data_IF_349926243284
#
_entry.id   IF_349926243284
#
_cell.length_a   1.000
_cell.length_b   1.000
_cell.length_c   1.000
_cell.angle_alpha   90.00
_cell.angle_beta   90.00
_cell.angle_gamma   90.00
#
_symmetry.space_group_name_H-M   'P 1'
#
loop_
_entity.id
_entity.type
_entity.pdbx_description
1 polymer ?
#
# COMPACT_ATOMS: atom_id res chain seq x y z
N UNK A 1 33.52 12.24 41.86
CA UNK A 1 32.72 12.39 41.17
C UNK A 1 32.67 12.03 39.97
N UNK A 2 31.69 10.95 39.52
CA UNK A 2 31.85 10.26 38.09
C UNK A 2 31.21 11.46 37.06
N UNK A 3 32.39 11.62 36.01
CA UNK A 3 31.75 12.01 35.23
C UNK A 3 30.61 11.33 34.26
N UNK A 4 29.19 12.23 34.14
CA UNK A 4 28.12 11.39 33.28
C UNK A 4 28.56 11.72 32.12
N UNK A 5 28.26 10.24 31.25
CA UNK A 5 28.14 9.92 29.79
C UNK A 5 27.68 10.74 28.92
N UNK A 6 28.38 11.64 28.13
CA UNK A 6 27.98 12.88 26.89
C UNK A 6 26.35 12.22 26.48
N UNK A 7 25.54 13.29 27.00
CA UNK A 7 24.25 12.48 26.43
C UNK A 7 24.25 12.49 25.16
N UNK A 8 24.63 11.34 24.41
CA UNK A 8 23.67 11.89 22.52
C UNK A 8 22.65 12.18 22.26
N UNK A 9 22.61 13.17 21.71
CA UNK A 9 21.07 13.81 21.16
C UNK A 9 20.84 12.74 20.14
N UNK A 10 19.62 12.11 20.61
CA UNK A 10 19.09 10.89 19.23
C UNK A 10 18.65 12.01 18.36
N UNK A 11 18.72 11.65 17.28
CA UNK A 11 17.63 12.56 16.35
C UNK A 11 16.40 12.63 16.22
N UNK A 12 15.43 13.38 16.27
CA UNK A 12 14.20 13.65 16.10
C UNK A 12 13.19 12.45 15.34
N UNK A 13 14.30 12.14 14.26
CA UNK A 13 13.44 11.03 13.07
C UNK A 13 14.44 10.15 13.08
N UNK A 14 14.48 8.90 14.39
CA UNK A 14 15.75 7.78 14.00
C UNK A 14 14.90 6.61 13.12
N UNK A 15 14.87 7.27 11.30
CA UNK A 15 14.32 6.40 10.94
C UNK A 15 15.66 5.51 10.14
N UNK A 16 15.54 3.95 9.74
CA UNK A 16 16.34 3.70 8.92
C UNK A 16 16.87 4.01 8.10
N UNK A 17 17.56 3.90 7.45
CA UNK A 17 17.85 4.11 5.39
C UNK A 17 16.77 3.81 4.86
N UNK A 18 16.93 2.65 4.71
CA UNK A 18 15.77 2.10 3.81
C UNK A 18 14.64 2.96 3.65
N UNK A 19 13.60 3.07 5.00
CA UNK A 19 13.12 3.80 4.76
C UNK A 19 13.24 5.61 4.77
N UNK A 20 13.86 6.20 5.09
CA UNK A 20 14.35 7.07 4.15
C UNK A 20 14.53 7.37 2.68
N UNK A 21 15.05 5.96 2.10
CA UNK A 21 15.35 6.16 1.31
C UNK A 21 13.82 6.03 0.11
N UNK A 22 13.17 5.09 0.98
CA UNK A 22 11.89 4.79 0.24
C UNK A 22 11.31 5.92 0.02
N UNK A 23 11.30 6.98 1.04
CA UNK A 23 10.37 8.42 1.35
C UNK A 23 11.26 9.25 0.10
N UNK A 24 12.30 9.38 0.22
CA UNK A 24 13.01 10.18 -0.74
C UNK A 24 12.48 9.95 -2.46
N UNK A 25 12.40 7.81 -2.61
CA UNK A 25 11.85 8.05 -4.09
C UNK A 25 10.92 8.29 -4.03
N UNK A 26 9.81 8.11 -3.51
CA UNK A 26 8.36 8.52 -3.51
C UNK A 26 7.82 10.22 -3.92
N UNK A 27 8.70 11.03 -2.73
CA UNK A 27 8.93 12.78 -2.79
C UNK A 27 9.55 12.67 -4.37
N UNK A 28 10.24 12.57 -4.93
CA UNK A 28 11.48 12.24 -5.57
C UNK A 28 10.45 12.60 -7.04
N UNK A 29 10.31 11.20 -7.06
CA UNK A 29 9.16 11.18 -8.30
C UNK A 29 8.11 12.21 -8.22
N UNK A 30 7.08 11.88 -7.40
CA UNK A 30 6.18 13.14 -7.73
C UNK A 30 6.48 14.81 -7.80
N UNK A 31 7.77 15.11 -7.39
CA UNK A 31 8.44 16.30 -7.14
C UNK A 31 9.19 16.63 -8.88
N UNK A 32 9.45 15.17 -9.69
CA UNK A 32 9.46 15.53 -11.00
C UNK A 32 8.32 15.64 -11.70
N UNK A 33 7.61 14.92 -11.47
CA UNK A 33 6.03 14.92 -12.04
C UNK A 33 5.37 16.11 -12.31
N UNK A 34 5.70 16.90 -11.67
CA UNK A 34 5.29 18.48 -11.18
C UNK A 34 6.09 19.16 -12.25
N UNK A 35 7.10 18.92 -12.84
CA UNK A 35 8.10 19.56 -14.15
C UNK A 35 7.99 19.04 -15.04
N UNK A 36 6.96 18.16 -15.91
CA UNK A 36 6.68 17.66 -16.61
C UNK A 36 5.68 18.18 -17.07
N UNK A 37 5.33 18.67 -18.75
CA UNK A 37 3.94 19.05 -19.14
C UNK A 37 3.56 18.26 -18.88
N UNK A 38 1.69 18.90 -18.99
CA UNK A 38 0.54 17.86 -18.89
C UNK A 38 0.85 16.20 -19.99
N UNK A 39 0.81 16.61 -20.97
CA UNK A 39 1.13 15.43 -21.81
C UNK A 39 1.66 14.54 -21.35
N UNK A 40 3.13 15.00 -21.02
CA UNK A 40 4.02 13.87 -20.40
C UNK A 40 3.83 13.54 -19.13
N UNK A 41 2.79 14.12 -18.45
CA UNK A 41 2.56 13.43 -17.06
C UNK A 41 1.65 12.18 -17.51
N UNK A 42 0.60 12.83 -18.28
CA UNK A 42 -0.58 11.45 -18.51
C UNK A 42 0.09 10.74 -19.39
N UNK A 43 1.07 10.73 -20.28
CA UNK A 43 1.73 9.68 -21.04
C UNK A 43 2.09 8.73 -19.70
N UNK A 44 2.85 9.31 -19.13
CA UNK A 44 3.77 8.67 -17.76
C UNK A 44 2.74 7.59 -16.78
N UNK A 45 1.71 8.64 -16.52
CA UNK A 45 0.48 8.02 -15.88
C UNK A 45 -0.32 6.88 -16.49
N UNK A 46 -0.70 6.87 -17.64
CA UNK A 46 -0.83 5.87 -18.80
C UNK A 46 -0.28 4.62 -18.73
N UNK A 47 1.48 4.67 -19.06
CA UNK A 47 2.35 4.32 -18.83
C UNK A 47 2.63 2.81 -17.31
N UNK A 48 2.92 3.95 -16.41
CA UNK A 48 2.85 3.28 -14.95
C UNK A 48 1.70 2.93 -14.27
N UNK A 49 0.28 3.18 -14.25
CA UNK A 49 -0.28 3.02 -13.57
C UNK A 49 -1.40 1.70 -13.66
N UNK A 50 -1.57 1.05 -12.73
CA UNK A 50 -3.01 -0.28 -13.00
C UNK A 50 -4.16 0.35 -13.47
N UNK A 51 -4.21 0.00 -15.03
CA UNK A 51 -5.44 0.31 -15.54
C UNK A 51 -6.34 -1.26 -15.72
N UNK A 52 -7.06 -1.67 -14.73
CA UNK A 52 -7.77 -2.96 -14.65
C UNK A 52 -8.27 -3.35 -16.22
N UNK A 53 -9.07 -2.72 -16.61
CA UNK A 53 -9.75 -2.76 -17.83
C UNK A 53 -8.21 -3.34 -19.41
N UNK A 54 -7.42 -2.01 -19.51
CA UNK A 54 -6.09 -2.87 -20.27
C UNK A 54 -6.07 -4.53 -19.63
N UNK A 55 -5.86 -4.66 -18.45
CA UNK A 55 -4.72 -5.93 -17.84
C UNK A 55 -6.06 -7.11 -18.15
N UNK A 56 -7.69 -6.66 -18.21
CA UNK A 56 -8.56 -7.78 -18.11
C UNK A 56 -8.80 -7.77 -19.71
N UNK A 57 -8.70 -6.55 -20.60
CA UNK A 57 -8.56 -7.64 -22.39
C UNK A 57 -7.24 -8.10 -22.86
N UNK A 58 -6.21 -7.69 -21.96
CA UNK A 58 -5.21 -8.33 -22.46
C UNK A 58 -5.15 -9.64 -22.24
N UNK A 59 -5.50 -10.09 -21.22
CA UNK A 59 -5.50 -11.31 -20.75
C UNK A 59 -6.43 -12.36 -20.70
N UNK A 60 -7.14 -11.74 -21.29
CA UNK A 60 -8.74 -12.74 -22.47
C UNK A 60 -9.73 -12.95 -21.36
N UNK A 61 -10.00 -11.66 -20.30
CA UNK A 61 -10.92 -11.54 -19.45
C UNK A 61 -12.16 -11.35 -19.46
N UNK A 62 -12.04 -9.75 -20.44
CA UNK A 62 -12.76 -9.03 -20.86
C UNK A 62 -12.98 -8.07 -22.46
N UNK A 63 -13.88 -8.40 -23.44
CA UNK A 63 -13.47 -7.45 -24.35
C UNK A 63 -13.85 -6.21 -24.58
N UNK A 64 -13.39 -5.77 -25.46
CA UNK A 64 -13.26 -4.17 -25.33
C UNK A 64 -14.40 -3.33 -25.83
N UNK A 65 -15.18 -4.35 -26.60
CA UNK A 65 -16.78 -3.74 -26.71
C UNK A 65 -17.53 -4.19 -25.91
N UNK A 66 -17.35 -4.59 -24.52
CA UNK A 66 -17.89 -4.92 -23.19
C UNK A 66 -17.61 -3.77 -22.23
N UNK A 67 -16.44 -3.40 -22.76
CA UNK A 67 -16.09 -1.92 -21.64
C UNK A 67 -16.52 -0.96 -22.34
N UNK A 68 -16.48 -0.78 -23.70
CA UNK A 68 -17.39 0.68 -24.25
C UNK A 68 -18.58 0.21 -24.25
N UNK A 69 -19.34 -0.53 -24.21
CA UNK A 69 -20.64 -0.65 -24.06
C UNK A 69 -21.08 -0.28 -22.78
N UNK A 70 -20.50 -0.74 -21.32
CA UNK A 70 -20.40 -0.11 -19.88
C UNK A 70 -20.15 1.38 -20.23
N UNK A 71 -19.38 1.87 -20.77
CA UNK A 71 -19.32 3.03 -20.23
C UNK A 71 -20.45 3.94 -21.22
N UNK A 72 -20.83 3.44 -22.27
CA UNK A 72 -21.92 4.29 -22.96
C UNK A 72 -23.64 4.20 -22.30
N UNK A 73 -23.82 3.12 -21.27
CA UNK A 73 -24.89 3.03 -20.45
C UNK A 73 -24.75 4.27 -20.16
N UNK A 74 -26.11 5.25 -20.27
CA UNK A 74 -26.70 6.42 -19.68
C UNK A 74 -26.37 7.38 -20.67
N UNK A 75 -25.54 7.70 -21.26
CA UNK A 75 -24.89 8.58 -22.39
C UNK A 75 -25.76 8.76 -23.16
N UNK A 76 -25.70 9.59 -23.76
CA UNK A 76 -26.53 9.95 -25.20
C UNK A 76 -25.81 9.63 -26.21
N UNK A 77 -26.45 9.17 -27.52
CA UNK A 77 -25.65 8.18 -28.82
C UNK A 77 -24.89 9.11 -29.38
N UNK A 78 -25.03 10.31 -29.39
CA UNK A 78 -23.86 11.34 -29.84
C UNK A 78 -22.39 11.82 -29.05
N UNK A 79 -22.87 11.41 -27.85
CA UNK A 79 -21.94 11.95 -27.21
C UNK A 79 -20.59 11.67 -26.48
N UNK A 80 -18.90 11.80 -26.82
CA UNK A 80 -18.33 10.80 -26.86
C UNK A 80 -18.04 11.92 -25.60
N UNK A 81 -18.32 10.84 -24.22
CA UNK A 81 -17.32 11.08 -22.73
C UNK A 81 -16.04 11.12 -22.64
N UNK A 82 -15.31 11.89 -21.79
CA UNK A 82 -14.20 11.60 -21.40
C UNK A 82 -13.69 10.12 -21.13
N UNK A 83 -14.62 9.82 -20.65
CA UNK A 83 -14.38 8.36 -20.09
C UNK A 83 -14.08 7.22 -20.95
N UNK A 84 -14.53 7.55 -22.60
CA UNK A 84 -15.01 6.89 -23.76
C UNK A 84 -13.40 7.41 -24.52
N UNK A 85 -13.54 8.67 -24.30
CA UNK A 85 -12.02 8.76 -25.14
C UNK A 85 -10.85 8.13 -24.21
N UNK A 86 -10.83 8.36 -23.02
CA UNK A 86 -9.97 7.63 -22.37
C UNK A 86 -9.37 6.10 -22.45
N UNK A 87 -10.74 5.50 -22.64
CA UNK A 87 -11.18 4.02 -23.37
C UNK A 87 -10.44 3.27 -24.20
N UNK A 88 -10.84 4.57 -25.48
CA UNK A 88 -10.02 4.24 -26.79
C UNK A 88 -8.88 4.39 -26.45
N UNK A 89 -8.14 5.44 -26.04
CA UNK A 89 -6.53 5.51 -25.97
C UNK A 89 -5.69 4.99 -25.45
N UNK A 90 -6.61 3.92 -23.77
CA UNK A 90 -5.84 3.11 -23.10
C UNK A 90 -6.21 1.28 -23.81
N UNK A 91 -7.19 1.52 -24.74
CA UNK A 91 -7.52 0.06 -25.01
C UNK A 91 -6.98 -0.39 -26.33
N UNK A 92 -6.32 0.86 -27.19
CA UNK A 92 -5.94 0.96 -28.75
C UNK A 92 -4.13 0.36 -28.27
N UNK A 93 -3.91 0.33 -27.23
CA UNK A 93 -2.26 -0.21 -26.95
C UNK A 93 -2.41 -1.46 -26.34
N UNK A 94 -2.65 -2.38 -27.08
CA UNK A 94 -3.12 -3.75 -26.92
C UNK A 94 -1.97 -4.81 -26.17
N UNK A 95 -0.95 -3.93 -25.41
CA UNK A 95 -0.28 -4.34 -23.95
C UNK A 95 -1.06 -4.54 -22.85
N UNK A 96 -0.61 -5.71 -22.30
CA UNK A 96 -1.55 -5.79 -20.74
C UNK A 96 -0.59 -4.64 -19.82
N UNK A 97 0.92 -4.45 -20.00
CA UNK A 97 1.69 -3.78 -19.25
C UNK A 97 1.77 -4.57 -17.89
N UNK A 98 2.43 -5.54 -17.73
CA UNK A 98 2.36 -6.16 -16.44
C UNK A 98 2.92 -5.48 -15.42
N UNK A 99 4.21 -5.20 -15.45
CA UNK A 99 5.29 -3.97 -14.86
C UNK A 99 4.63 -3.04 -14.08
N UNK A 100 2.95 -2.43 -14.47
CA UNK A 100 2.17 -1.40 -13.25
C UNK A 100 2.21 -1.89 -12.06
N UNK A 101 2.12 -3.86 -11.76
CA UNK A 101 1.73 -4.15 -11.27
C UNK A 101 2.41 -3.74 -10.03
N UNK A 102 4.06 -3.39 -9.91
CA UNK A 102 4.53 -2.90 -8.77
C UNK A 102 4.95 -1.13 -9.35
N UNK A 103 4.61 -0.55 -10.53
CA UNK A 103 5.41 0.94 -10.53
C UNK A 103 4.13 1.75 -10.44
N UNK A 104 2.51 1.19 -10.37
CA UNK A 104 1.64 2.28 -10.01
C UNK A 104 1.49 2.78 -8.39
N UNK A 105 2.60 2.13 -7.32
CA UNK A 105 2.79 2.21 -6.16
C UNK A 105 4.18 3.63 -5.98
N UNK A 106 4.99 3.96 -7.28
CA UNK A 106 5.31 5.14 -7.05
C UNK A 106 4.90 6.72 -7.53
N UNK A 107 3.51 6.31 -8.06
CA UNK A 107 2.85 7.66 -8.71
C UNK A 107 2.17 8.28 -7.24
N UNK A 108 1.69 9.58 -7.33
CA UNK A 108 0.76 10.32 -6.37
C UNK A 108 0.20 10.77 -7.10
N UNK A 109 -1.16 11.29 -7.00
CA UNK A 109 -2.35 12.09 -7.26
C UNK A 109 -2.11 13.59 -6.62
N UNK A 110 -1.68 13.76 -5.75
CA UNK A 110 -1.28 15.14 -5.35
C UNK A 110 0.11 15.21 -3.60
N UNK A 111 0.06 16.24 -3.39
CA UNK A 111 0.45 15.73 -2.40
C UNK A 111 0.53 15.59 -0.95
N UNK A 112 -0.86 15.94 -0.59
CA UNK A 112 -1.45 15.17 0.57
C UNK A 112 -1.51 13.60 0.23
N UNK A 113 -1.60 12.97 -0.45
CA UNK A 113 -1.59 11.29 -0.87
C UNK A 113 0.16 11.20 -1.18
N UNK A 114 0.89 12.06 -1.29
CA UNK A 114 2.39 11.23 -1.02
C UNK A 114 2.68 11.51 -0.01
N UNK A 115 2.39 12.21 0.85
CA UNK A 115 2.82 12.45 2.36
C UNK A 115 2.17 11.66 3.39
N UNK A 116 0.88 11.57 3.19
CA UNK A 116 0.30 10.90 3.93
C UNK A 116 0.55 9.19 4.13
N UNK A 117 0.97 8.97 2.93
CA UNK A 117 1.65 7.49 2.41
C UNK A 117 2.95 7.20 3.01
N UNK A 118 4.00 8.21 3.19
CA UNK A 118 4.95 8.48 3.53
C UNK A 118 4.98 8.39 4.59
N UNK A 119 3.96 9.15 5.52
CA UNK A 119 3.89 9.21 7.07
C UNK A 119 3.35 7.32 7.59
N UNK A 120 2.58 7.00 6.67
CA UNK A 120 2.12 4.96 6.97
C UNK A 120 3.47 4.33 6.74
N UNK A 121 3.86 5.08 5.51
CA UNK A 121 5.30 4.04 5.38
C UNK A 121 6.46 3.86 6.49
N UNK A 122 6.94 5.25 6.70
CA UNK A 122 7.68 5.57 8.48
C UNK A 122 6.60 4.87 9.43
N UNK A 123 6.16 5.26 9.82
CA UNK A 123 5.17 4.40 11.14
C UNK A 123 5.19 2.98 11.00
N UNK A 124 4.96 1.90 9.70
CA UNK A 124 4.83 0.85 9.86
C UNK A 124 6.15 0.19 9.26
N UNK A 125 6.74 0.94 8.16
CA UNK A 125 7.70 0.47 7.69
C UNK A 125 9.16 0.13 8.54
N UNK A 126 9.29 1.50 9.77
CA UNK A 126 10.52 1.24 10.65
C UNK A 126 10.49 -0.16 11.65
N UNK A 127 9.24 -0.44 12.00
CA UNK A 127 9.49 -1.54 13.01
C UNK A 127 9.29 -2.88 12.07
N UNK A 128 9.33 -2.94 10.67
CA UNK A 128 9.52 -3.79 10.11
C UNK A 128 11.31 -3.80 9.22
N UNK A 129 11.38 -2.93 8.69
CA UNK A 129 12.63 -2.85 8.75
C UNK A 129 13.57 -2.99 9.99
N UNK A 130 13.80 -2.66 10.84
CA UNK A 130 14.20 -2.76 12.14
C UNK A 130 14.00 -4.05 12.80
N UNK A 131 13.21 -5.08 12.45
CA UNK A 131 12.90 -6.41 12.89
C UNK A 131 13.23 -7.20 11.41
N UNK A 132 13.34 -6.80 10.54
CA UNK A 132 13.26 -8.12 9.07
C UNK A 132 15.00 -7.91 8.47
N UNK A 133 14.98 -6.62 8.40
CA UNK A 133 16.06 -5.67 7.87
C UNK A 133 15.56 -5.71 6.41
N UNK A 134 16.09 -4.63 5.61
CA UNK A 134 15.98 -4.28 4.47
C UNK A 134 15.53 -4.65 3.09
N UNK A 135 16.26 -6.60 2.86
CA UNK A 135 16.04 -7.59 2.01
C UNK A 135 14.37 -7.87 2.10
N UNK A 136 13.85 -8.14 3.10
CA UNK A 136 12.35 -8.85 3.94
C UNK A 136 11.59 -7.59 3.55
N UNK A 137 11.81 -6.25 4.00
CA UNK A 137 10.98 -5.45 3.97
C UNK A 137 10.46 -5.10 2.76
N UNK A 138 11.59 -4.94 1.60
CA UNK A 138 11.60 -4.95 -0.01
C UNK A 138 10.49 -5.75 -0.30
N UNK A 139 10.60 -7.21 -0.43
CA UNK A 139 9.68 -8.32 -0.72
C UNK A 139 8.58 -8.22 -0.02
N UNK A 140 7.98 -7.86 1.25
CA UNK A 140 6.77 -7.73 1.94
C UNK A 140 6.32 -6.28 0.87
N UNK A 141 6.92 -5.59 0.72
CA UNK A 141 6.52 -4.22 0.15
C UNK A 141 5.93 -4.91 -1.44
N UNK A 142 6.87 -5.53 -2.15
CA UNK A 142 6.62 -5.81 -3.69
C UNK A 142 5.62 -6.60 -3.42
N UNK A 143 5.57 -7.71 -2.88
CA UNK A 143 4.29 -8.70 -2.90
C UNK A 143 2.83 -7.94 -2.24
N UNK A 144 2.98 -6.94 -1.33
CA UNK A 144 1.83 -6.32 -1.00
C UNK A 144 0.90 -5.46 -2.42
N UNK A 145 2.23 -4.90 -2.76
CA UNK A 145 1.86 -3.85 -3.95
C UNK A 145 1.35 -4.72 -5.21
N UNK A 146 1.83 -5.98 -5.81
CA UNK A 146 1.40 -6.80 -6.25
C UNK A 146 -0.10 -7.43 -6.29
N UNK A 147 0.04 -7.91 -5.05
CA UNK A 147 -1.50 -8.09 -4.39
C UNK A 147 -2.66 -7.22 -4.39
N UNK A 148 -2.25 -6.08 -3.90
CA UNK A 148 -3.23 -5.07 -4.35
C UNK A 148 -3.69 -4.35 -5.70
N UNK A 149 -2.70 -4.64 -6.29
CA UNK A 149 -3.11 -4.24 -7.95
C UNK A 149 -3.83 -5.23 -8.48
N UNK A 150 -3.36 -6.89 -8.20
CA UNK A 150 -4.28 -8.08 -8.35
C UNK A 150 -5.44 -8.08 -8.06
N UNK A 151 -5.83 -7.87 -6.93
CA UNK A 151 -7.14 -7.47 -6.33
C UNK A 151 -8.13 -6.61 -6.82
N UNK A 152 -7.56 -5.52 -7.09
CA UNK A 152 -8.52 -4.65 -7.38
C UNK A 152 -8.48 -4.38 -8.99
N UNK A 153 -7.69 -5.25 -9.83
CA UNK A 153 -7.64 -5.64 -11.19
C UNK A 153 -9.42 -6.47 -11.22
N UNK A 154 -8.93 -7.72 -10.52
CA UNK A 154 -10.37 -8.67 -10.16
C UNK A 154 -11.38 -8.18 -9.85
N UNK A 155 -11.46 -7.30 -8.80
CA UNK A 155 -12.98 -6.43 -8.37
C UNK A 155 -13.04 -5.37 -9.46
N UNK A 156 -12.50 -5.21 -10.69
CA UNK A 156 -12.73 -4.12 -11.23
C UNK A 156 -12.45 -4.19 -12.47
N UNK A 157 -13.13 -5.29 -13.43
CA UNK A 157 -11.90 -5.86 -14.57
C UNK A 157 -12.23 -4.80 -15.80
N UNK A 158 -13.66 -4.03 -15.50
CA UNK A 158 -13.82 -2.81 -16.53
C UNK A 158 -13.73 -1.69 -16.57
N UNK A 159 -12.85 -1.09 -15.59
CA UNK A 159 -12.18 0.22 -14.81
C UNK A 159 -11.30 0.83 -15.45
N UNK A 160 -11.23 2.31 -16.11
CA UNK A 160 -10.46 2.58 -17.36
C UNK A 160 -9.62 3.98 -16.18
N UNK A 161 -10.26 3.98 -15.75
CA UNK A 161 -9.04 5.10 -14.61
C UNK A 161 -7.60 4.84 -13.90
N UNK A 162 -7.11 5.34 -14.09
CA UNK A 162 -5.53 4.91 -13.74
C UNK A 162 -5.75 4.68 -12.37
N UNK A 163 -5.44 3.42 -11.35
CA UNK A 163 -4.98 3.93 -9.68
C UNK A 163 -3.36 3.90 -9.65
N UNK A 164 -3.26 4.36 -8.84
CA UNK A 164 -1.93 4.86 -8.43
C UNK A 164 -1.86 5.14 -6.93
N UNK A 165 -0.37 5.20 -6.40
CA UNK A 165 -0.20 4.67 -4.73
C UNK A 165 0.08 4.01 -4.04
N UNK A 166 1.20 4.26 -3.23
CA UNK A 166 1.86 3.25 -2.43
C UNK A 166 0.91 2.68 -1.13
N UNK A 167 -0.26 2.66 -1.55
CA UNK A 167 -1.29 2.21 -0.13
C UNK A 167 -1.34 1.17 -0.19
N UNK A 168 -1.52 -0.14 -1.01
CA UNK A 168 -1.07 -1.44 -1.23
C UNK A 168 -0.35 -2.04 -0.43
N UNK A 169 0.68 -1.39 -0.69
CA UNK A 169 1.89 -1.97 -0.13
C UNK A 169 1.90 -1.58 1.53
N UNK A 170 1.98 0.12 2.05
CA UNK A 170 1.71 0.19 3.27
C UNK A 170 0.46 -0.77 4.01
N UNK A 171 -0.54 -1.37 3.35
CA UNK A 171 -1.55 -1.77 3.86
C UNK A 171 -1.22 -3.25 4.35
N UNK A 172 -0.03 -3.48 3.36
CA UNK A 172 0.89 -4.44 3.86
C UNK A 172 1.83 -5.10 4.81
N UNK A 173 2.08 -3.79 4.93
CA UNK A 173 3.37 -3.23 6.35
C UNK A 173 2.32 -3.01 7.78
N UNK A 174 1.19 -2.49 7.68
CA UNK A 174 0.09 -2.65 8.76
C UNK A 174 0.11 -3.73 8.95
N UNK A 175 -0.24 -4.86 7.98
CA UNK A 175 -1.05 -6.11 8.35
C UNK A 175 -0.08 -7.09 8.83
N UNK A 176 1.86 -6.82 8.44
CA UNK A 176 2.91 -7.57 9.05
C UNK A 176 3.05 -6.99 10.35
N UNK A 177 2.88 -5.67 10.29
CA UNK A 177 3.40 -4.86 12.01
C UNK A 177 2.31 -4.95 13.07
N UNK A 178 0.55 -5.63 12.81
CA UNK A 178 0.43 -6.05 13.69
C UNK A 178 0.13 -6.96 14.73
N UNK A 179 1.22 -8.10 13.63
CA UNK A 179 1.38 -9.68 14.57
C UNK A 179 2.56 -9.19 15.43
N UNK A 180 2.85 -8.24 15.63
CA UNK A 180 3.97 -7.95 17.12
C UNK A 180 3.89 -6.49 17.90
N UNK A 181 3.50 -5.76 17.03
CA UNK A 181 3.48 -4.29 18.07
C UNK A 181 2.67 -4.43 18.91
N UNK A 182 1.50 -4.94 18.81
CA UNK A 182 0.36 -4.87 19.71
C UNK A 182 0.72 -5.89 20.80
N UNK A 183 1.99 -7.29 20.91
CA UNK A 183 2.27 -7.84 21.47
C UNK A 183 2.33 -7.42 22.85
N UNK A 184 2.08 -8.18 24.34
CA UNK A 184 2.51 -7.59 25.35
C UNK A 184 3.88 -7.72 25.55
N UNK A 185 4.72 -6.54 26.69
CA UNK A 185 5.38 -5.99 27.13
C UNK A 185 5.95 -7.43 27.62
N UNK A 186 7.47 -7.53 26.66
CA UNK A 186 8.65 -9.00 27.24
C UNK A 186 10.01 -8.20 27.77
N UNK A 187 10.44 -8.69 29.16
CA UNK A 187 11.86 -8.64 28.90
C UNK A 187 12.62 -9.06 27.65
N UNK A 188 14.22 -7.64 27.24
CA UNK A 188 14.92 -8.68 26.58
C UNK A 188 16.17 -8.77 27.37
N UNK A 189 16.73 -9.64 27.37
CA UNK A 189 17.96 -10.29 27.71
C UNK A 189 18.95 -9.35 27.94
N UNK A 190 18.87 -8.17 28.03
CA UNK A 190 20.14 -6.98 28.52
C UNK A 190 19.48 -6.46 29.53
N UNK A 191 18.00 -7.09 30.05
CA UNK A 191 17.20 -6.31 31.71
C UNK A 191 16.74 -5.31 31.21
N UNK A 192 16.36 -4.99 29.97
CA UNK A 192 15.64 -3.66 29.37
C UNK A 192 14.31 -4.39 29.01
N UNK A 193 13.02 -3.52 28.92
CA UNK A 193 11.70 -3.49 28.12
C UNK A 193 12.01 -4.01 26.53
N UNK A 194 11.63 -5.09 26.20
CA UNK A 194 12.28 -5.01 24.40
C UNK A 194 11.05 -4.34 23.94
N UNK A 195 11.51 -3.65 22.65
CA UNK A 195 11.17 -2.86 21.69
C UNK A 195 9.72 -3.47 20.82
N UNK A 196 8.85 -3.05 20.58
CA UNK A 196 7.74 -3.87 19.65
C UNK A 196 8.41 -4.86 18.71
N UNK A 197 9.20 -4.46 17.73
CA UNK A 197 9.56 -4.54 16.69
C UNK A 197 10.61 -6.04 17.14
N UNK A 198 10.92 -6.37 18.16
CA UNK A 198 12.09 -7.30 19.33
C UNK A 198 11.48 -8.15 20.21
N UNK A 199 9.53 -8.30 20.34
CA UNK A 199 9.06 -9.31 20.89
C UNK A 199 8.45 -10.13 19.88
N UNK A 200 8.27 -11.48 20.29
CA UNK A 200 7.92 -12.29 20.12
C UNK A 200 6.29 -12.04 18.73
N UNK A 201 6.25 -12.58 18.06
CA UNK A 201 5.25 -12.47 16.77
C UNK A 201 3.87 -13.61 17.78
N UNK A 202 2.82 -12.53 17.79
CA UNK A 202 1.24 -13.41 17.98
C UNK A 202 1.34 -14.26 17.18
N UNK A 203 0.13 -15.81 17.31
CA UNK A 203 -0.37 -16.55 16.70
C UNK A 203 -1.13 -15.60 16.38
N UNK A 204 -1.81 -16.31 14.94
CA UNK A 204 -3.16 -15.64 14.02
C UNK A 204 -4.20 -15.58 15.11
N UNK A 205 -4.45 -16.73 16.25
CA UNK A 205 -5.57 -16.70 17.46
C UNK A 205 -5.67 -15.70 18.41
N UNK A 206 -4.64 -15.75 18.64
CA UNK A 206 -4.19 -14.57 19.88
C UNK A 206 -4.15 -13.22 18.79
N UNK A 207 -3.90 -12.69 18.01
CA UNK A 207 -4.11 -11.08 17.44
C UNK A 207 -5.48 -11.21 16.91
N UNK A 208 -6.42 -12.36 16.60
CA UNK A 208 -7.38 -12.11 16.24
C UNK A 208 -8.39 -12.26 17.51
N UNK A 209 -8.16 -11.76 18.78
CA UNK A 209 -8.86 -11.83 19.96
C UNK A 209 -7.88 -10.83 20.80
N UNK A 210 -6.82 -9.99 20.36
CA UNK A 210 -6.29 -8.69 21.51
C UNK A 210 -6.97 -7.95 20.68
N UNK A 211 -7.77 -6.95 21.98
CA UNK A 211 -8.54 -5.69 21.84
C UNK A 211 -7.99 -4.80 21.01
N UNK A 212 -6.52 -4.54 21.34
CA UNK A 212 -5.78 -3.42 20.42
C UNK A 212 -5.75 -3.45 18.59
N UNK A 213 -5.18 -4.57 18.69
CA UNK A 213 -5.07 -5.22 16.98
C UNK A 213 -6.88 -5.02 16.32
N UNK A 214 -7.80 -5.38 17.22
CA UNK A 214 -9.36 -5.16 16.67
C UNK A 214 -9.81 -3.92 16.57
N UNK A 215 -9.34 -2.68 17.89
CA UNK A 215 -9.40 -1.77 17.17
C UNK A 215 -8.59 -0.87 15.99
N UNK A 216 -7.70 -1.19 16.27
CA UNK A 216 -6.43 -0.51 15.40
C UNK A 216 -7.31 -0.72 13.85
N UNK A 217 -7.54 -2.19 13.46
CA UNK A 217 -7.69 -2.94 12.36
C UNK A 217 -9.47 -2.45 12.34
N UNK A 218 -10.33 -2.12 12.81
CA UNK A 218 -11.43 -1.59 13.21
C UNK A 218 -11.50 -0.10 12.82
N UNK A 219 -10.88 0.23 13.12
CA UNK A 219 -10.92 1.99 12.82
C UNK A 219 -9.87 2.41 11.51
N UNK A 220 -9.14 1.19 10.99
CA UNK A 220 -8.35 1.32 9.68
C UNK A 220 -9.65 0.98 8.41
N UNK A 221 -10.34 0.22 8.65
CA UNK A 221 -11.67 -0.59 8.05
C UNK A 221 -12.76 0.71 7.74
N UNK A 222 -13.11 1.28 9.13
CA UNK A 222 -13.77 2.33 8.71
C UNK A 222 -13.08 3.47 8.23
N UNK A 223 -11.85 3.83 8.04
CA UNK A 223 -11.63 4.84 7.46
C UNK A 223 -11.37 4.46 5.66
N UNK A 224 -10.85 3.51 5.72
CA UNK A 224 -11.24 2.57 4.09
C UNK A 224 -12.17 2.52 3.79
N UNK A 225 -13.46 2.16 4.26
CA UNK A 225 -15.05 2.37 4.15
C UNK A 225 -15.28 4.47 3.90
N UNK A 226 -15.38 4.74 4.80
CA UNK A 226 -15.27 6.47 4.73
C UNK A 226 -14.85 7.32 3.89
N UNK A 227 -13.41 6.76 3.51
CA UNK A 227 -12.56 7.35 1.94
C UNK A 227 -13.30 6.85 0.94
N UNK A 228 -14.11 5.19 0.77
CA UNK A 228 -14.32 5.04 -0.40
C UNK A 228 -15.86 5.47 -0.67
N UNK A 229 -16.87 5.84 0.06
CA UNK A 229 -17.68 6.54 -0.03
C UNK A 229 -18.13 8.11 -0.07
N UNK A 230 -16.97 8.86 0.58
CA UNK A 230 -17.32 10.33 1.03
C UNK A 230 -15.76 10.92 0.86
N UNK A 231 -15.96 11.17 -0.66
CA UNK A 231 -14.69 12.43 -1.26
C UNK A 231 -14.63 13.31 -0.44
N UNK A 232 -13.21 13.61 0.26
CA UNK A 232 -12.84 14.92 0.81
C UNK A 232 -13.17 15.81 -0.19
N UNK A 233 -13.35 16.67 0.21
CA UNK A 233 -13.54 18.19 -0.54
C UNK A 233 -12.43 18.63 -0.73
N UNK A 234 -11.77 18.43 -2.31
CA UNK A 234 -10.22 18.63 -3.24
C UNK A 234 -9.76 17.76 -3.44
N UNK A 235 -10.29 16.76 -3.36
CA UNK A 235 -9.79 15.75 -3.94
C UNK A 235 -10.79 14.98 -5.06
N UNK A 236 -11.01 16.07 -6.00
CA UNK A 236 -11.93 15.92 -7.53
C UNK A 236 -10.93 14.37 -8.27
N UNK A 237 -12.01 13.98 -8.23
CA UNK A 237 -11.76 12.49 -8.98
C UNK A 237 -10.73 11.48 -8.75
N UNK A 238 -10.23 10.92 -7.60
CA UNK A 238 -9.72 10.06 -7.60
C UNK A 238 -10.48 8.97 -6.50
N UNK A 239 -11.49 8.28 -6.71
CA UNK A 239 -11.63 7.57 -5.80
C UNK A 239 -10.55 5.88 -5.47
N UNK A 240 -10.49 6.63 -3.71
CA UNK A 240 -9.51 5.34 -3.11
C UNK A 240 -9.81 4.37 -3.46
N UNK A 241 -9.09 3.53 -4.34
CA UNK A 241 -8.86 1.97 -4.44
C UNK A 241 -9.08 0.90 -3.42
N UNK A 242 -10.09 0.95 -2.68
CA UNK A 242 -9.92 0.36 -1.12
C UNK A 242 -9.64 -1.11 -1.39
N UNK A 243 -10.17 -1.50 -2.48
CA UNK A 243 -9.60 -3.09 -2.61
C UNK A 243 -8.10 -3.39 -3.18
N UNK A 244 -7.72 -2.10 -3.70
CA UNK A 244 -6.02 -2.25 -3.46
C UNK A 244 -5.44 -2.33 -2.09
N UNK A 245 -6.15 -1.76 -1.15
CA UNK A 245 -5.50 -2.26 0.36
C UNK A 245 -5.95 -3.11 1.09
N UNK A 246 -7.12 -3.46 0.69
CA UNK A 246 -7.80 -5.25 0.74
C UNK A 246 -6.57 -6.51 0.53
N UNK A 247 -6.16 -6.10 -0.71
CA UNK A 247 -5.21 -7.29 -1.10
C UNK A 247 -4.23 -7.16 -0.70
N UNK A 248 -3.51 -5.83 -0.61
CA UNK A 248 -2.19 -5.57 -0.18
C UNK A 248 -2.08 -5.77 1.71
N UNK A 249 -3.05 -5.86 2.16
CA UNK A 249 -3.16 -5.94 3.86
C UNK A 249 -3.24 -7.66 3.83
N UNK A 250 -4.32 -8.24 3.13
CA UNK A 250 -4.04 -9.87 3.04
C UNK A 250 -2.41 -10.42 2.93
N UNK A 251 -2.17 -10.03 1.50
CA UNK A 251 -0.91 -10.60 1.92
C UNK A 251 0.22 -10.27 2.70
N UNK A 252 0.00 -8.93 2.95
CA UNK A 252 0.79 -8.62 3.84
C UNK A 252 1.03 -9.56 5.28
N UNK A 253 0.10 -10.15 5.60
CA UNK A 253 -0.56 -10.74 6.82
C UNK A 253 -0.64 -12.37 6.47
N UNK A 254 -0.52 -12.57 5.25
CA UNK A 254 -0.22 -13.94 5.40
C UNK A 254 1.38 -14.38 4.90
N UNK A 255 1.83 -13.56 4.43
CA UNK A 255 3.35 -13.46 3.77
C UNK A 255 4.31 -12.94 5.24
N UNK A 256 4.34 -12.02 5.97
CA UNK A 256 4.93 -11.86 6.92
C UNK A 256 5.54 -13.14 8.09
N UNK A 257 4.55 -13.92 8.27
CA UNK A 257 5.31 -14.92 8.90
C UNK A 257 6.46 -15.78 8.27
N UNK A 258 6.38 -15.69 7.14
CA UNK A 258 7.70 -16.43 6.57
C UNK A 258 8.85 -16.04 5.90
N UNK A 259 8.51 -14.36 6.44
CA UNK A 259 9.58 -13.68 6.47
C UNK A 259 9.72 -13.04 8.17
N UNK A 260 9.38 -13.28 8.78
CA UNK A 260 9.91 -12.64 10.02
C UNK A 260 10.66 -13.83 10.60
N UNK A 261 12.54 -13.27 11.11
CA UNK A 261 13.09 -13.41 11.66
C UNK A 261 12.97 -14.17 13.02
N UNK A 262 11.93 -14.24 13.86
CA UNK A 262 11.73 -14.43 15.00
C UNK A 262 10.90 -15.12 15.34
N UNK A 263 10.96 -16.16 16.54
CA UNK A 263 10.16 -17.57 16.22
C UNK A 263 8.64 -17.06 16.67
N UNK A 264 7.67 -17.44 16.56
CA UNK A 264 6.25 -17.30 17.10
C UNK A 264 6.28 -17.26 19.06
N UNK A 265 5.48 -16.86 19.57
CA UNK A 265 5.27 -17.08 20.51
C UNK A 265 4.94 -18.21 21.28
N UNK A 266 5.46 -19.14 22.09
CA UNK A 266 5.17 -20.64 22.23
C UNK A 266 3.73 -20.34 22.53
N UNK A 267 2.45 -21.46 21.94
CA UNK A 267 1.33 -21.35 22.69
C UNK A 267 1.38 -21.77 23.97
N UNK A 268 0.70 -21.08 24.95
CA UNK A 268 0.30 -21.58 26.34
C UNK A 268 -0.46 -22.65 26.52
N UNK A 269 0.31 -24.13 26.38
CA UNK A 269 -0.82 -25.35 26.66
C UNK A 269 -1.17 -24.72 28.16
N UNK A 270 -2.61 -24.11 27.67
CA UNK A 270 -3.12 -24.29 29.47
C UNK A 270 -3.23 -25.94 30.07
N UNK A 271 -2.13 -25.93 31.42
CA UNK A 271 -2.40 -26.93 31.93
C UNK A 271 -3.57 -26.58 32.53
#
# INVERSE_FOLDING_TARGET
MSPHPPRVREPILNLPTTITLSLAVLIGIHAVRLLLSDETDFKLIIDWAVIPARWSVAFGGVRIDEVMQSLREGVPDDTISPMMALAQYVLAQEEGRPWTALTYAFLHGSWAHVLINGVWLAAFGTPIVRRCGAKRFLILMAVSTVCGAVFYAFMNPMQVLPMIGASGAVSGLMAAASWFIFSPPAWHWEGRLAQPHERPRETLRHMVRNRQVLIFLGIWFAANYVFAFVQPVGMMDASIAWEAHIGGFLAGLAIFPFLDPLPARPSRISA
#
